data_IF_604683242572
#
_entry.id   IF_604683242572
#
_cell.length_a   1.000
_cell.length_b   1.000
_cell.length_c   1.000
_cell.angle_alpha   90.00
_cell.angle_beta   90.00
_cell.angle_gamma   90.00
#
_symmetry.space_group_name_H-M   'P 1'
#
loop_
_entity.id
_entity.type
_entity.pdbx_description
1 polymer ?
#
# COMPACT_ATOMS: atom_id res chain seq x y z
N UNK A 1 13.50 3.87 1.92
CA UNK A 1 12.31 4.07 2.18
C UNK A 1 11.32 3.53 2.85
N UNK A 2 10.43 4.45 3.80
CA UNK A 2 8.93 3.62 3.95
C UNK A 2 7.89 3.95 4.09
N UNK A 3 7.10 3.40 3.41
CA UNK A 3 5.44 3.95 2.77
C UNK A 3 4.46 3.02 4.32
N UNK A 4 4.14 4.14 5.12
CA UNK A 4 3.02 4.24 6.09
C UNK A 4 1.56 3.86 5.44
N UNK A 5 1.09 3.34 5.74
CA UNK A 5 -0.53 3.01 5.32
C UNK A 5 -1.35 2.59 6.62
N UNK A 6 -2.12 3.69 6.86
CA UNK A 6 -3.14 3.07 7.44
C UNK A 6 -4.71 2.48 6.82
N UNK A 7 -5.32 1.94 8.01
CA UNK A 7 -6.45 1.11 7.47
C UNK A 7 -7.82 2.41 6.62
N UNK A 8 -7.19 3.52 7.23
CA UNK A 8 -8.17 4.59 6.55
C UNK A 8 -8.13 5.37 5.55
N UNK A 9 -6.72 5.02 4.92
CA UNK A 9 -6.19 5.27 3.75
C UNK A 9 -6.60 4.32 2.67
N UNK A 10 -6.71 2.77 3.28
CA UNK A 10 -7.37 1.48 2.79
C UNK A 10 -9.07 1.83 2.04
N UNK A 11 -9.94 2.72 2.20
CA UNK A 11 -11.35 2.77 2.76
C UNK A 11 -11.46 2.59 0.72
N UNK A 12 -10.95 3.49 -0.02
CA UNK A 12 -11.64 3.78 -1.12
C UNK A 12 -10.37 4.37 -2.33
N UNK A 13 -10.36 3.59 -3.74
CA UNK A 13 -9.27 4.27 -4.32
C UNK A 13 -8.83 5.93 -4.38
N UNK A 14 -9.90 7.20 -4.43
CA UNK A 14 -10.04 7.99 -4.51
C UNK A 14 -8.97 8.50 -3.49
N UNK A 15 -8.69 7.77 -1.95
CA UNK A 15 -8.27 8.18 -0.93
C UNK A 15 -6.90 7.35 -1.11
N UNK A 16 -6.83 6.16 -1.50
CA UNK A 16 -5.35 5.31 -1.20
C UNK A 16 -4.64 5.85 -2.61
N UNK A 17 -5.15 6.14 -3.79
CA UNK A 17 -4.00 6.25 -5.20
C UNK A 17 -3.60 7.91 -4.99
N UNK A 18 -4.09 8.37 -4.81
CA UNK A 18 -2.75 10.23 -3.76
C UNK A 18 -2.39 9.71 -3.33
N UNK A 19 -2.49 9.36 -1.97
CA UNK A 19 -1.83 9.23 -0.92
C UNK A 19 -0.30 8.60 -1.10
N UNK A 20 -0.34 7.03 -1.64
CA UNK A 20 0.62 6.08 -1.98
C UNK A 20 1.12 7.51 -3.33
N UNK A 21 0.70 7.91 -4.36
CA UNK A 21 1.33 8.85 -5.18
C UNK A 21 2.32 9.77 -4.81
N UNK A 22 1.75 10.47 -4.09
CA UNK A 22 2.49 11.33 -3.25
C UNK A 22 3.59 10.87 -2.70
N UNK A 23 3.28 9.48 -1.92
CA UNK A 23 4.67 8.73 -1.18
C UNK A 23 5.66 8.11 -2.04
N UNK A 24 5.41 7.47 -3.08
CA UNK A 24 6.30 7.11 -3.77
C UNK A 24 6.74 7.85 -5.17
N UNK A 25 5.97 8.75 -5.62
CA UNK A 25 6.42 9.48 -6.77
C UNK A 25 6.75 10.75 -6.90
N UNK A 26 6.43 11.34 -5.84
CA UNK A 26 6.36 12.55 -5.02
C UNK A 26 5.39 13.75 -5.99
N UNK A 27 4.40 13.10 -6.66
CA UNK A 27 3.31 13.50 -7.25
C UNK A 27 2.01 12.64 -6.82
N UNK A 28 0.95 13.33 -7.06
CA UNK A 28 -0.41 13.43 -7.59
C UNK A 28 -1.30 11.94 -8.42
N UNK A 29 -0.67 12.51 -9.23
CA UNK A 29 -0.80 11.66 -10.73
C UNK A 29 -0.34 10.51 -11.22
N UNK A 30 0.44 9.97 -11.12
CA UNK A 30 1.62 8.65 -11.58
C UNK A 30 0.59 7.69 -10.73
N UNK A 31 0.47 7.61 -9.78
CA UNK A 31 -0.10 6.29 -9.19
C UNK A 31 -1.80 6.42 -9.29
N UNK A 32 -2.04 5.90 -10.48
CA UNK A 32 -3.98 6.14 -10.15
C UNK A 32 -4.99 4.79 -10.03
N UNK A 33 -3.84 4.04 -10.61
CA UNK A 33 -4.79 2.50 -10.18
C UNK A 33 -3.52 1.68 -9.89
N UNK A 34 -4.35 0.16 -9.73
CA UNK A 34 -3.77 -1.11 -8.99
C UNK A 34 -2.34 -1.33 -10.42
N UNK A 35 -2.82 -1.10 -11.24
CA UNK A 35 -1.62 -1.66 -12.23
C UNK A 35 -0.52 -0.39 -12.35
N UNK A 36 -0.82 1.01 -12.41
CA UNK A 36 0.28 1.51 -12.28
C UNK A 36 1.50 1.89 -10.77
N UNK A 37 0.25 1.58 -9.67
CA UNK A 37 1.02 0.81 -8.22
C UNK A 37 1.93 -0.36 -8.59
N UNK A 38 1.68 -0.92 -9.12
CA UNK A 38 2.27 -2.21 -9.57
C UNK A 38 3.57 -1.94 -10.47
N UNK A 39 3.56 -1.29 -11.69
CA UNK A 39 4.63 -0.67 -11.90
C UNK A 39 5.38 -0.28 -10.87
N UNK A 40 4.94 1.13 -10.48
CA UNK A 40 6.14 1.92 -9.66
C UNK A 40 6.88 1.18 -9.14
N UNK A 41 6.11 -0.09 -8.02
CA UNK A 41 6.43 -0.60 -7.08
C UNK A 41 7.84 -1.12 -7.70
N UNK A 42 7.57 -2.13 -9.47
CA UNK A 42 8.41 -2.55 -9.35
C UNK A 42 10.03 -2.17 -10.21
N UNK A 43 9.85 -0.59 -10.29
CA UNK A 43 10.64 -0.07 -10.61
C UNK A 43 12.23 0.64 -9.55
N UNK A 44 11.12 0.24 -8.13
CA UNK A 44 11.50 1.13 -7.05
C UNK A 44 13.28 0.28 -6.74
N UNK A 45 14.44 1.16 -7.08
CA UNK A 45 15.94 0.83 -7.00
C UNK A 45 16.22 0.11 -5.30
N UNK A 46 15.70 1.63 -4.73
CA UNK A 46 15.73 1.24 -3.09
C UNK A 46 15.07 0.34 -2.15
N UNK A 47 15.93 0.20 -1.27
CA UNK A 47 14.87 -0.76 -0.36
C UNK A 47 13.47 -0.55 0.38
N UNK A 48 12.40 -0.59 -0.49
CA UNK A 48 11.09 -0.11 0.58
C UNK A 48 10.77 -0.66 1.42
N UNK A 49 10.35 -0.40 2.55
CA UNK A 49 9.31 -1.07 3.47
C UNK A 49 8.03 -0.27 3.57
N UNK A 50 6.71 -1.49 3.23
CA UNK A 50 5.56 -1.00 3.55
C UNK A 50 4.81 -1.57 4.86
N UNK A 51 4.46 -0.51 5.49
CA UNK A 51 3.76 -0.76 7.18
C UNK A 51 2.68 -0.88 6.82
N UNK A 52 1.85 -1.81 6.73
CA UNK A 52 0.45 -1.36 6.97
C UNK A 52 -0.56 -1.34 8.53
N UNK A 53 -0.91 -0.61 9.19
CA UNK A 53 -1.49 -0.73 10.27
C UNK A 53 -2.93 -0.58 10.29
N UNK A 54 -3.08 -1.56 11.32
CA UNK A 54 -4.76 -1.61 12.21
C UNK A 54 -5.76 -1.98 10.99
N UNK A 55 -5.00 -3.07 9.65
CA UNK A 55 -6.21 -4.04 8.59
C UNK A 55 -6.68 -4.58 8.82
N UNK A 56 -7.34 -4.88 10.59
CA UNK A 56 -8.55 -5.67 10.78
C UNK A 56 -10.00 -4.82 11.12
N UNK A 57 -9.94 -3.03 11.23
CA UNK A 57 -11.01 -2.24 11.42
C UNK A 57 -11.51 -1.89 10.02
N UNK A 58 -10.99 -2.11 8.85
CA UNK A 58 -11.11 -1.75 7.21
C UNK A 58 -12.64 -2.37 7.04
N UNK A 59 -13.44 -1.49 7.14
CA UNK A 59 -15.09 -1.51 6.49
C UNK A 59 -15.53 -2.63 5.32
N UNK A 60 -16.40 -3.68 5.55
CA UNK A 60 -16.65 -4.87 4.19
C UNK A 60 -16.68 -4.19 3.09
N UNK A 61 -17.72 -3.10 2.87
CA UNK A 61 -17.53 -2.48 1.29
C UNK A 61 -16.29 -1.95 1.39
N UNK A 62 -14.93 -1.81 2.10
CA UNK A 62 -13.75 -1.66 1.40
C UNK A 62 -12.82 -2.29 1.19
N UNK A 63 -13.24 -3.71 2.37
CA UNK A 63 -12.38 -4.84 2.17
C UNK A 63 -12.09 -5.35 0.45
N UNK A 64 -12.89 -5.29 -0.20
CA UNK A 64 -12.86 -5.96 -1.61
C UNK A 64 -11.55 -5.04 -2.24
N UNK A 65 -11.69 -3.71 -1.83
CA UNK A 65 -10.62 -2.64 -2.64
C UNK A 65 -9.54 -2.77 -1.82
N UNK A 66 -9.21 -3.07 -0.52
CA UNK A 66 -8.37 -3.39 0.34
C UNK A 66 -7.31 -4.89 -0.01
N UNK A 67 -8.33 -6.13 -0.07
CA UNK A 67 -7.85 -7.05 -0.63
C UNK A 67 -6.74 -6.81 -2.30
N UNK A 68 -7.68 -6.26 -3.08
CA UNK A 68 -7.07 -5.63 -4.43
C UNK A 68 -5.74 -4.56 -4.15
N UNK A 69 -5.77 -4.04 -3.06
CA UNK A 69 -4.72 -3.05 -2.98
C UNK A 69 -3.57 -4.01 -2.76
N UNK A 70 -3.91 -5.19 -1.43
CA UNK A 70 -2.83 -5.99 -1.19
C UNK A 70 -2.09 -6.89 -1.70
N UNK A 71 -2.92 -7.64 -2.91
CA UNK A 71 -2.28 -8.26 -3.80
C UNK A 71 -1.36 -7.45 -4.44
N UNK A 72 -1.44 -6.63 -4.89
CA UNK A 72 -0.31 -5.53 -6.10
C UNK A 72 0.89 -5.57 -5.09
N UNK A 73 0.77 -5.54 -3.82
CA UNK A 73 2.13 -5.56 -2.98
C UNK A 73 2.97 -6.84 -2.58
N UNK A 74 1.85 -7.87 -3.02
CA UNK A 74 3.07 -8.62 -2.78
C UNK A 74 2.92 -9.41 -4.17
N UNK A 75 2.19 -9.26 -5.55
CA UNK A 75 2.99 -9.74 -6.09
C UNK A 75 4.20 -8.23 -6.87
N UNK A 76 4.28 -7.49 -6.49
CA UNK A 76 5.44 -6.38 -6.73
C UNK A 76 6.35 -7.08 -5.88
N UNK A 77 6.07 -7.31 -4.23
CA UNK A 77 7.19 -7.87 -3.98
C UNK A 77 7.88 -9.17 -4.05
N UNK A 78 7.16 -10.39 -4.91
CA UNK A 78 7.60 -11.03 -5.28
C UNK A 78 8.44 -11.08 -6.64
N UNK A 79 8.14 -9.80 -7.24
CA UNK A 79 9.16 -9.54 -7.98
C UNK A 79 10.66 -8.67 -7.97
N UNK A 80 10.14 -7.94 -6.64
CA UNK A 80 11.19 -6.90 -6.87
C UNK A 80 11.72 -7.16 -5.26
N UNK A 81 12.68 -7.65 -4.82
CA UNK A 81 12.78 -8.39 -3.65
C UNK A 81 13.41 -7.12 -2.53
N UNK A 82 13.27 -5.54 -3.36
CA UNK A 82 13.68 -4.53 -2.76
C UNK A 82 12.63 -4.35 -1.53
N UNK A 83 11.02 -4.76 -1.85
CA UNK A 83 10.41 -4.68 -1.21
C UNK A 83 10.18 -5.74 -0.18
N UNK A 84 9.65 -5.31 1.38
CA UNK A 84 9.09 -5.38 1.87
C UNK A 84 8.05 -4.95 2.36
N UNK A 85 6.98 -6.27 2.98
CA UNK A 85 5.50 -5.53 3.31
C UNK A 85 5.25 -6.50 4.73
N UNK A 86 5.16 -5.28 5.46
CA UNK A 86 4.96 -5.69 6.85
C UNK A 86 3.52 -5.06 7.62
N UNK A 87 2.79 -6.21 8.08
CA UNK A 87 1.54 -5.70 8.94
C UNK A 87 1.61 -5.87 10.66
N UNK A 88 1.26 -4.30 11.01
CA UNK A 88 1.28 -4.20 11.92
C UNK A 88 0.05 -3.79 12.45
N UNK A 89 -0.68 -4.71 13.42
CA UNK A 89 -1.57 -5.12 14.55
C UNK A 89 -1.29 -4.07 15.68
N UNK A 90 -1.80 -3.20 15.88
CA UNK A 90 -1.60 -2.31 17.22
C UNK A 90 -2.24 -2.93 18.33
N UNK A 91 -1.97 -5.02 18.59
CA UNK A 91 -2.75 -5.35 19.77
C UNK A 91 -1.95 -5.00 20.53
N UNK A 92 -1.28 -3.70 20.96
CA UNK A 92 -0.42 -4.06 22.21
C UNK A 92 -0.73 -3.14 23.68
N UNK A 93 -2.50 -2.78 23.28
CA UNK A 93 -2.64 -2.52 24.76
C UNK A 93 -4.19 -3.25 25.23
N UNK A 94 -3.43 -4.52 26.19
CA UNK A 94 -4.27 -5.40 26.18
C UNK A 94 -4.18 -5.20 28.02
#
# INVERSE_FOLDING_TARGET
>A
MILMIDDVKMVNADMFYPYVSKALAHDMDSIANGDKLYEKLCEVEEPLEIMIHDFDDIPKESLEFAKSVLSVFMDARMKNKNITVNFINDGSYR
#
